data_IF_090151406331
#
_entry.id   IF_090151406331
#
_cell.length_a   1.000
_cell.length_b   1.000
_cell.length_c   1.000
_cell.angle_alpha   90.00
_cell.angle_beta   90.00
_cell.angle_gamma   90.00
#
_symmetry.space_group_name_H-M   'P 1'
#
loop_
_entity.id
_entity.type
_entity.pdbx_description
1 polymer ?
#
# COMPACT_ATOMS: atom_id res chain seq x y z
N UNK A 1 -3.42 -11.28 -6.57
CA UNK A 1 -4.60 -9.92 -7.24
C UNK A 1 -4.43 -8.91 -7.99
N UNK A 2 -5.40 -8.33 -8.65
CA UNK A 2 -5.32 -7.00 -9.50
C UNK A 2 -6.82 -6.39 -9.43
N UNK A 3 -6.69 -4.68 -9.16
CA UNK A 3 -7.77 -3.49 -9.24
C UNK A 3 -7.37 -2.65 -9.04
N UNK A 4 -8.21 -1.71 -8.72
CA UNK A 4 -7.85 -0.17 -8.64
C UNK A 4 -8.22 0.44 -7.86
N UNK A 5 -7.00 1.49 -7.90
CA UNK A 5 -7.88 2.62 -6.45
C UNK A 5 -8.04 4.02 -7.46
N UNK A 6 -8.85 4.92 -7.15
CA UNK A 6 -9.18 6.49 -7.70
C UNK A 6 -8.04 7.34 -6.92
N UNK A 7 -7.71 8.17 -7.34
CA UNK A 7 -7.27 9.47 -7.06
C UNK A 7 -7.31 10.88 -7.89
N UNK A 8 -7.48 11.93 -7.38
CA UNK A 8 -8.31 12.86 -7.63
C UNK A 8 -6.92 13.57 -8.69
N UNK A 9 -5.62 13.50 -8.24
CA UNK A 9 -4.55 14.03 -9.17
C UNK A 9 -3.06 13.14 -8.43
N UNK A 10 -2.31 13.99 -9.35
CA UNK A 10 -0.90 13.68 -8.88
C UNK A 10 -0.44 14.02 -7.60
N UNK A 11 -0.04 13.08 -6.37
CA UNK A 11 -0.11 13.54 -5.05
C UNK A 11 0.88 12.78 -4.51
N UNK A 12 1.71 12.69 -3.49
CA UNK A 12 2.54 11.99 -2.99
C UNK A 12 1.38 11.18 -1.54
N UNK A 13 1.30 9.92 -1.27
CA UNK A 13 0.06 8.88 -0.64
C UNK A 13 1.23 8.21 -0.19
N UNK A 14 0.49 7.13 0.62
CA UNK A 14 0.66 6.00 1.00
C UNK A 14 -0.21 5.04 1.39
N UNK A 15 0.14 3.56 0.97
CA UNK A 15 -0.70 2.84 0.41
C UNK A 15 -0.48 1.55 1.83
N UNK A 16 -2.23 1.50 1.90
CA UNK A 16 -2.19 0.44 3.19
C UNK A 16 -2.83 -0.31 2.75
N UNK A 17 -2.75 -1.81 3.73
CA UNK A 17 -3.25 -3.22 2.85
C UNK A 17 -3.82 -3.94 4.41
N UNK A 18 -4.94 -3.42 4.26
CA UNK A 18 -5.61 -3.99 5.63
C UNK A 18 -6.43 -5.61 5.75
N UNK A 19 -5.64 -6.30 6.48
CA UNK A 19 -6.42 -7.89 6.25
C UNK A 19 -5.38 -8.66 5.46
N UNK A 20 -4.41 -7.92 4.78
CA UNK A 20 -3.15 -8.72 4.10
C UNK A 20 -1.74 -8.99 4.76
N UNK A 21 -1.35 -9.89 5.04
CA UNK A 21 -0.15 -10.83 5.66
C UNK A 21 1.22 -10.34 5.10
N UNK A 22 1.60 -10.60 4.08
CA UNK A 22 2.85 -10.71 3.61
C UNK A 22 2.91 -10.98 2.14
N UNK A 23 3.22 -9.57 1.49
CA UNK A 23 3.57 -9.82 0.14
C UNK A 23 4.28 -8.30 -0.35
N UNK A 24 4.20 -8.15 -2.07
CA UNK A 24 4.71 -6.91 -2.35
C UNK A 24 3.30 -6.56 -3.58
N UNK A 25 3.69 -5.29 -3.67
CA UNK A 25 2.84 -4.61 -4.30
C UNK A 25 3.03 -3.29 -5.18
N UNK A 26 2.50 -3.56 -6.39
CA UNK A 26 3.07 -2.30 -7.56
C UNK A 26 1.48 -1.37 -7.69
N UNK A 27 1.96 -0.20 -8.34
CA UNK A 27 1.29 0.87 -9.14
C UNK A 27 1.37 0.87 -9.87
N UNK A 28 0.21 0.66 -10.74
CA UNK A 28 0.68 1.15 -12.36
C UNK A 28 1.92 0.87 -12.70
N UNK A 29 2.82 -0.62 -12.67
CA UNK A 29 3.69 -1.41 -12.55
C UNK A 29 4.91 -1.05 -12.00
N UNK A 30 4.77 -0.09 -11.28
CA UNK A 30 6.52 0.11 -10.29
C UNK A 30 6.12 -0.28 -9.22
N UNK A 31 6.93 -1.24 -8.81
CA UNK A 31 7.04 -2.25 -7.45
C UNK A 31 7.15 -1.54 -6.27
N UNK A 32 6.42 -1.17 -5.43
CA UNK A 32 6.40 -0.08 -4.40
C UNK A 32 7.52 -1.10 -2.98
N UNK A 33 7.58 -2.25 -3.51
CA UNK A 33 8.43 -2.93 -2.51
C UNK A 33 7.21 -4.02 -1.77
N UNK A 34 8.20 -4.09 -0.22
CA UNK A 34 7.35 -5.76 0.79
C UNK A 34 6.54 -4.67 1.52
N UNK A 35 5.73 -5.04 1.55
CA UNK A 35 4.63 -5.33 2.47
C UNK A 35 4.56 -6.25 3.81
N UNK A 36 4.23 -6.39 5.30
CA UNK A 36 4.21 -7.25 6.24
C UNK A 36 3.89 -6.86 7.28
N UNK A 37 2.53 -7.38 7.51
CA UNK A 37 1.40 -7.15 9.01
C UNK A 37 2.35 -7.52 10.43
N UNK A 38 3.14 -7.87 10.15
CA UNK A 38 4.19 -7.66 11.71
C UNK A 38 4.65 -6.86 11.82
N UNK A 39 4.38 -5.62 11.31
CA UNK A 39 4.96 -4.15 11.34
C UNK A 39 6.97 -4.10 11.64
N UNK A 40 7.04 -3.00 11.60
CA UNK A 40 6.31 -1.57 12.47
C UNK A 40 5.86 -1.25 11.22
N UNK A 41 5.93 -1.09 10.24
CA UNK A 41 5.11 -0.41 9.07
C UNK A 41 4.37 -1.31 8.08
N UNK A 42 3.20 0.05 9.13
CA UNK A 42 1.76 -0.50 7.94
C UNK A 42 1.52 -0.10 6.63
N UNK A 43 1.71 1.15 6.15
CA UNK A 43 1.62 1.73 5.08
C UNK A 43 2.98 1.74 4.01
N UNK A 44 2.79 1.79 3.19
CA UNK A 44 4.38 1.99 1.94
C UNK A 44 4.09 3.47 1.14
N UNK A 45 5.08 3.83 1.26
CA UNK A 45 5.09 5.39 0.48
C UNK A 45 4.90 5.45 -1.30
N UNK A 46 3.97 6.01 -1.37
CA UNK A 46 3.30 6.10 -3.29
C UNK A 46 4.22 7.46 -3.20
N UNK A 47 5.47 7.51 -4.31
CA UNK A 47 5.70 8.87 -5.21
C UNK A 47 4.40 9.72 -6.06
N UNK A 48 4.33 10.72 -5.68
CA UNK A 48 3.43 11.44 -6.60
C UNK A 48 3.31 11.17 -8.31
N UNK A 49 4.69 11.04 -8.86
CA UNK A 49 4.47 10.31 -10.34
C UNK A 49 4.32 9.51 -10.75
N UNK A 50 4.12 8.37 -9.38
CA UNK A 50 3.73 7.00 -10.15
C UNK A 50 1.52 7.00 -10.02
N UNK A 51 1.32 8.32 -9.63
CA UNK A 51 -0.24 8.32 -9.22
C UNK A 51 -0.48 9.35 -10.44
N UNK A 52 -2.20 8.89 -11.17
CA UNK A 52 -2.57 9.28 -12.11
C UNK A 52 -4.15 9.75 -11.88
N UNK A 53 -4.43 10.98 -12.27
CA UNK A 53 -6.17 11.12 -12.14
C UNK A 53 -7.05 10.18 -12.66
N UNK A 54 -7.75 9.52 -11.90
CA UNK A 54 -8.64 8.93 -11.82
C UNK A 54 -8.15 7.03 -11.52
N UNK A 55 -8.30 6.19 -12.29
CA UNK A 55 -7.76 4.67 -11.98
C UNK A 55 -6.26 4.45 -12.05
N UNK A 56 -5.74 3.85 -10.77
CA UNK A 56 -4.81 3.54 -10.85
C UNK A 56 -4.39 2.18 -10.96
N UNK A 57 -4.22 1.52 -11.45
CA UNK A 57 -3.85 0.17 -10.90
C UNK A 57 -3.24 -0.47 -10.34
N UNK A 58 -3.43 -1.38 -9.19
CA UNK A 58 -3.03 -2.29 -8.40
C UNK A 58 -2.58 -3.78 -8.61
N UNK A 59 -1.55 -4.22 -8.35
CA UNK A 59 -1.04 -5.29 -8.33
C UNK A 59 -0.84 -5.90 -6.98
N UNK A 60 -1.23 -6.94 -6.59
CA UNK A 60 -0.95 -7.67 -5.20
C UNK A 60 -0.48 -9.01 -5.22
N UNK A 61 0.82 -9.03 -4.77
CA UNK A 61 1.21 -11.01 -4.20
C UNK A 61 1.44 -10.99 -2.97
N UNK A 62 0.33 -11.73 -2.84
CA UNK A 62 0.28 -12.54 -1.19
C UNK A 62 0.49 -13.81 -1.01
N UNK A 63 1.43 -13.92 -0.14
CA UNK A 63 2.72 -15.24 0.37
C UNK A 63 1.98 -15.42 1.55
N UNK A 64 1.06 -15.41 2.11
CA UNK A 64 0.92 -16.25 3.56
C UNK A 64 -0.21 -16.91 3.62
N UNK A 65 -1.35 -15.57 3.76
CA UNK A 65 -2.84 -15.71 3.74
C UNK A 65 -3.81 -15.45 2.50
N UNK A 66 -4.68 -15.71 2.28
CA UNK A 66 -5.65 -14.91 1.55
C UNK A 66 -6.30 -14.37 2.89
N UNK A 67 -6.78 -13.13 2.12
CA UNK A 67 -7.29 -12.23 2.99
C UNK A 67 -8.80 -12.61 2.71
N UNK A 68 -9.90 -12.63 3.77
CA UNK A 68 -10.97 -12.46 3.65
C UNK A 68 -11.48 -11.87 2.47
N UNK A 69 -11.08 -10.28 3.02
CA UNK A 69 -11.88 -9.11 2.01
C UNK A 69 -10.86 -8.78 1.30
N UNK A 70 -10.23 -8.63 0.21
CA UNK A 70 -9.22 -7.83 -0.50
C UNK A 70 -9.51 -6.52 -0.45
N UNK A 71 -8.84 -5.88 0.12
CA UNK A 71 -8.87 -4.48 0.13
C UNK A 71 -7.48 -3.39 -0.15
N UNK A 72 -7.31 -2.21 -0.95
CA UNK A 72 -6.38 -1.65 -0.51
C UNK A 72 -6.45 -0.28 -0.88
N UNK A 73 -6.02 0.69 0.34
CA UNK A 73 -6.64 2.26 0.52
C UNK A 73 -5.46 2.95 0.14
N UNK A 74 -5.44 4.30 -0.54
CA UNK A 74 -4.74 5.46 -0.53
C UNK A 74 -5.12 6.29 0.52
N UNK A 75 -4.10 6.73 1.64
CA UNK A 75 -4.42 7.19 2.67
C UNK A 75 -3.44 8.30 2.40
N UNK A 76 -3.58 9.28 2.91
CA UNK A 76 -2.66 10.88 3.09
C UNK A 76 -1.52 10.58 4.20
N UNK A 77 -1.61 9.67 5.02
CA UNK A 77 -0.79 9.93 6.20
C UNK A 77 0.17 8.28 6.36
N UNK A 78 1.45 9.17 6.86
CA UNK A 78 2.25 7.68 6.53
C UNK A 78 2.32 7.00 8.27
N UNK A 79 2.05 5.66 8.46
CA UNK A 79 1.99 4.78 9.94
C UNK A 79 2.84 4.12 9.41
N UNK A 80 3.90 4.47 10.36
CA UNK A 80 5.01 3.53 10.71
C UNK A 80 4.98 2.22 11.72
N UNK A 81 3.52 2.76 12.31
CA UNK A 81 3.18 1.96 13.55
C UNK A 81 3.99 2.89 14.78
N UNK A 82 4.16 1.82 16.14
CA UNK A 82 4.23 2.18 17.38
C UNK A 82 5.62 2.65 17.14
N UNK A 83 6.16 3.74 17.31
CA UNK A 83 7.37 4.08 17.37
C UNK A 83 8.11 3.74 18.64
N UNK A 84 9.25 3.14 18.90
CA UNK A 84 9.45 2.92 20.38
C UNK A 84 10.04 3.60 21.12
N UNK A 85 9.82 4.05 22.56
CA UNK A 85 10.65 5.46 23.21
C UNK A 85 11.81 5.74 22.64
N UNK A 86 12.14 6.88 22.20
CA UNK A 86 13.50 7.15 21.75
C UNK A 86 14.35 7.40 23.31
N UNK A 87 15.35 6.20 23.12
CA UNK A 87 16.03 5.86 24.06
C UNK A 87 17.51 7.45 24.37
#
# INVERSE_FOLDING_TARGET
YRGTVHADGAADAFLALPGWSKGYVWVNGFNLGRYWSAGPQRTLYVPAPLIRAGANELVVLELDRRPAEPQVELVADLDLGPVGPTS
#
